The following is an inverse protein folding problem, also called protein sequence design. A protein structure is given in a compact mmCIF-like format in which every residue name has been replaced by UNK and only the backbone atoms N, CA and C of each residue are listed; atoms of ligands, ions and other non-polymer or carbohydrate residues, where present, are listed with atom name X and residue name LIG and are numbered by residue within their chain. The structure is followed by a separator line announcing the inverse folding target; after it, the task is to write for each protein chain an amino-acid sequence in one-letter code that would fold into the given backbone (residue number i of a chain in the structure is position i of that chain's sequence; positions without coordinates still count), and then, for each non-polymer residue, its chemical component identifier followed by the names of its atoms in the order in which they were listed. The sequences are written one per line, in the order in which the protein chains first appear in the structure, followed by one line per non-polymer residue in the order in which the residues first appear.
data_IF_736897574698
#
_entry.id   IF_736897574698
#
_cell.length_a   1.000
_cell.length_b   1.000
_cell.length_c   1.000
_cell.angle_alpha   90.00
_cell.angle_beta   90.00
_cell.angle_gamma   90.00
#
_symmetry.space_group_name_H-M   'P 1'
#
loop_
_entity.id
_entity.type
_entity.pdbx_description
1 polymer ?
#
# COMPACT_ATOMS: atom_id res chain seq x y z
N UNK A 1 -1.86 3.81 -14.97
CA UNK A 1 -1.60 1.98 -14.90
C UNK A 1 -2.27 1.38 -13.44
N UNK A 2 -3.41 0.74 -13.47
CA UNK A 2 -4.33 0.26 -11.58
C UNK A 2 -3.48 -0.02 -11.34
N UNK A 3 -3.30 0.26 -9.67
CA UNK A 3 -2.62 -0.51 -8.67
C UNK A 3 -2.68 -2.18 -8.77
N UNK A 4 -1.98 -3.02 -9.34
CA UNK A 4 -2.24 -4.46 -9.31
C UNK A 4 -1.77 -4.66 -7.48
N UNK A 5 -2.97 -5.30 -6.80
CA UNK A 5 -2.88 -5.92 -5.50
C UNK A 5 -1.93 -7.69 -5.83
N UNK A 6 -1.01 -8.08 -5.22
CA UNK A 6 -0.49 -9.20 -5.62
C UNK A 6 -1.34 -10.20 -5.06
N UNK A 7 -1.79 -11.33 -5.39
CA UNK A 7 -2.12 -12.84 -5.07
C UNK A 7 -1.96 -13.19 -3.27
N UNK A 8 -0.78 -12.99 -3.08
CA UNK A 8 -0.48 -13.25 -1.88
C UNK A 8 -0.60 -11.94 -0.64
N UNK A 9 -0.84 -10.45 -0.88
CA UNK A 9 -1.24 -9.40 -0.44
C UNK A 9 -3.15 -9.93 0.15
N UNK A 10 -3.82 -10.72 -0.82
CA UNK A 10 -5.10 -11.24 -0.89
C UNK A 10 -5.17 -12.16 0.46
N UNK A 11 -4.15 -13.23 0.00
CA UNK A 11 -4.29 -14.17 1.24
C UNK A 11 -4.00 -13.70 2.60
N UNK A 12 -3.16 -12.57 2.63
CA UNK A 12 -2.78 -11.89 3.78
C UNK A 12 -3.83 -11.30 4.45
N UNK A 13 -4.38 -10.37 3.78
CA UNK A 13 -6.08 -9.28 4.23
C UNK A 13 -6.93 -10.35 4.73
N UNK A 14 -7.00 -11.60 4.14
CA UNK A 14 -8.04 -13.00 4.59
C UNK A 14 -7.85 -13.01 5.77
N UNK A 15 -6.58 -13.15 6.32
CA UNK A 15 -6.00 -13.57 8.04
C UNK A 15 -6.84 -12.33 8.96
N UNK A 16 -7.08 -11.26 8.53
CA UNK A 16 -7.05 -10.00 9.69
C UNK A 16 -8.65 -9.83 8.96
N UNK A 17 -9.36 -10.73 8.77
CA UNK A 17 -11.00 -10.61 8.32
C UNK A 17 -11.96 -10.42 9.83
N UNK A 18 -11.24 -10.49 10.99
CA UNK A 18 -11.54 -10.28 12.20
C UNK A 18 -11.40 -8.87 12.60
N UNK A 19 -10.35 -8.20 11.55
CA UNK A 19 -9.85 -7.01 12.11
C UNK A 19 -10.09 -6.15 11.58
N UNK A 20 -11.53 -5.22 11.52
CA UNK A 20 -12.15 -4.51 10.91
C UNK A 20 -11.14 -3.51 10.40
N UNK A 21 -10.31 -2.59 11.35
CA UNK A 21 -9.58 -1.43 11.45
C UNK A 21 -8.28 -1.51 10.21
N UNK A 22 -7.85 -2.57 9.98
CA UNK A 22 -6.49 -3.59 9.16
C UNK A 22 -7.34 -3.44 7.59
N UNK A 23 -8.96 -3.91 7.76
CA UNK A 23 -8.89 -3.92 6.24
C UNK A 23 -9.37 -2.77 5.66
N UNK A 24 -10.34 -1.68 6.73
CA UNK A 24 -10.92 -0.42 6.21
C UNK A 24 -9.93 0.44 5.79
N UNK A 25 -8.55 0.37 6.77
CA UNK A 25 -7.40 1.00 6.36
C UNK A 25 -6.74 0.65 4.90
N UNK A 26 -6.86 -0.23 5.37
CA UNK A 26 -6.08 -0.73 3.45
C UNK A 26 -7.26 -0.44 2.59
N UNK A 27 -8.08 -0.42 2.68
CA UNK A 27 -9.12 0.41 1.29
C UNK A 27 -9.31 1.54 1.41
N UNK A 28 -9.07 2.45 2.58
CA UNK A 28 -8.69 3.44 2.57
C UNK A 28 -7.43 4.16 1.74
N UNK A 29 -6.16 3.58 2.04
CA UNK A 29 -4.69 3.67 1.59
C UNK A 29 -5.04 3.53 0.15
N UNK A 30 -5.71 2.04 -0.95
CA UNK A 30 -6.03 1.87 -1.90
C UNK A 30 -6.45 3.14 -2.42
N UNK A 31 -7.92 3.47 -2.11
CA UNK A 31 -8.79 5.07 -2.57
C UNK A 31 -7.98 6.10 -2.44
N UNK A 32 -7.03 6.49 -1.69
CA UNK A 32 -6.19 7.61 -1.36
C UNK A 32 -4.98 7.46 -2.94
N UNK A 33 -4.00 6.18 -3.00
CA UNK A 33 -3.59 5.98 -4.05
C UNK A 33 -3.68 5.85 -5.27
N UNK A 34 -5.74 5.64 -5.24
CA UNK A 34 -6.00 5.94 -6.85
C UNK A 34 -5.98 7.45 -7.22
N UNK A 35 -6.58 7.94 -6.21
CA UNK A 35 -7.36 9.61 -6.28
C UNK A 35 -6.65 10.52 -6.50
N UNK A 36 -5.42 10.05 -5.54
CA UNK A 36 -3.86 11.17 -5.74
C UNK A 36 -3.25 11.62 -7.19
N UNK A 37 -3.00 12.57 -7.14
CA UNK A 37 -2.01 12.89 -8.68
C UNK A 37 -1.19 12.84 -8.50
N UNK A 38 -0.44 12.39 -7.08
CA UNK A 38 1.03 12.23 -6.69
C UNK A 38 1.42 11.20 -6.13
N UNK A 39 1.40 9.75 -6.11
CA UNK A 39 1.05 8.67 -5.11
C UNK A 39 2.51 8.90 -4.86
N UNK A 40 3.59 9.40 -4.97
CA UNK A 40 4.75 8.98 -4.39
C UNK A 40 4.84 10.00 -2.81
N UNK A 41 3.83 10.69 -2.73
CA UNK A 41 4.05 11.46 -1.23
C UNK A 41 2.77 10.62 -0.26
N UNK A 42 2.55 9.50 -0.52
CA UNK A 42 1.73 8.93 0.34
C UNK A 42 2.86 7.77 1.24
N UNK A 43 2.58 8.10 2.24
CA UNK A 43 3.37 6.86 3.22
C UNK A 43 4.97 7.66 2.76
N UNK A 44 5.88 6.58 3.58
CA UNK A 44 7.55 6.83 3.80
C UNK A 44 8.13 6.26 2.96
N UNK A 45 9.10 6.81 2.06
CA UNK A 45 9.95 6.08 1.41
C UNK A 45 10.87 5.66 1.97
N UNK A 46 11.34 4.23 1.17
CA UNK A 46 12.32 3.38 2.09
C UNK A 46 13.68 3.27 1.21
N UNK A 47 14.34 2.45 2.18
CA UNK A 47 16.16 2.85 1.80
C UNK A 47 16.85 1.45 1.71
N UNK A 48 17.76 1.27 1.02
CA UNK A 48 17.83 -0.29 0.49
C UNK A 48 17.80 -1.15 -0.16
N UNK A 49 17.39 -2.05 0.06
CA UNK A 49 16.89 -3.33 -0.86
C UNK A 49 15.22 -2.49 -1.32
N UNK A 50 14.92 -1.98 -0.91
CA UNK A 50 13.08 -1.18 -1.03
C UNK A 50 13.29 0.06 -1.23
N UNK A 51 14.11 0.97 -1.86
CA UNK A 51 14.52 2.34 -1.92
C UNK A 51 13.05 2.35 -3.00
N UNK A 52 12.98 1.69 -3.79
CA UNK A 52 11.64 1.77 -4.69
C UNK A 52 10.25 1.95 -4.54
N UNK A 53 9.90 1.35 -3.26
CA UNK A 53 9.14 1.20 -2.06
C UNK A 53 8.79 2.49 -1.08
N UNK A 54 7.16 2.67 -0.77
CA UNK A 54 6.74 3.37 -0.25
C UNK A 54 6.14 2.46 1.08
N UNK A 55 6.35 2.46 2.05
CA UNK A 55 5.08 2.21 3.66
C UNK A 55 4.17 3.33 3.87
N UNK A 56 3.15 2.49 3.66
CA UNK A 56 1.80 3.40 4.83
C UNK A 56 1.26 2.24 5.59
N UNK A 57 1.81 3.17 6.91
CA UNK A 57 1.09 2.46 8.18
C UNK A 57 -0.13 2.61 7.92
N UNK A 58 -0.94 1.75 8.47
CA UNK A 58 -2.39 1.37 8.42
C UNK A 58 -2.06 1.39 10.09
N UNK A 59 -1.46 0.44 11.03
CA UNK A 59 -1.01 1.09 12.33
C UNK A 59 -0.13 0.58 12.43
N UNK A 60 0.30 0.60 14.25
CA UNK A 60 1.63 0.35 14.70
C UNK A 60 2.49 -0.51 14.09
N UNK A 61 1.42 -1.40 14.34
CA UNK A 61 2.36 -3.12 13.27
C UNK A 61 2.50 -3.30 12.42
N UNK A 62 1.26 -2.78 11.39
CA UNK A 62 1.06 -3.03 9.96
C UNK A 62 1.22 -1.71 9.31
N UNK A 63 2.07 -2.05 8.19
CA UNK A 63 2.18 -1.18 7.44
C UNK A 63 1.75 -1.46 5.66
N UNK A 64 1.51 -0.85 4.70
CA UNK A 64 1.13 -1.72 3.34
C UNK A 64 2.24 -1.16 2.18
N UNK A 65 2.77 -1.89 1.88
CA UNK A 65 4.02 -1.52 0.95
C UNK A 65 3.63 -1.56 -0.32
N UNK A 66 3.84 -0.22 -0.73
CA UNK A 66 3.66 -0.37 -2.41
C UNK A 66 5.00 0.48 -3.19
N UNK A 67 5.06 -0.31 -4.26
CA UNK A 67 6.17 0.17 -6.02
C UNK A 67 5.39 0.95 -6.34
N UNK A 68 5.84 2.45 -6.57
CA UNK A 68 4.93 3.24 -7.86
C UNK A 68 6.34 2.96 -8.99
N UNK A 69 5.86 2.30 -9.34
CA UNK A 69 6.50 1.85 -10.87
C UNK A 69 6.21 3.43 -12.03
N UNK A 70 6.84 4.56 -11.86
CA UNK A 70 6.64 5.74 -12.71
C UNK A 70 6.48 5.02 -14.07
N UNK A 71 5.63 4.71 -15.08
CA UNK A 71 5.97 4.30 -16.43
C UNK A 71 6.34 5.43 -17.04
N UNK A 72 8.01 5.74 -17.41
CA UNK A 72 8.41 5.98 -18.20
C UNK A 72 7.73 5.82 -19.74
N UNK A 73 6.78 7.28 -19.96
CA UNK A 73 6.64 7.69 -21.49
C UNK A 73 7.81 7.48 -22.61
#
# INVERSE_FOLDING_TARGET
MPLQPSNKLFKKLKKFKSDKSIIEGYYRILDDLETSPDPTKIGERKHGLYVNYHAIHISKNHALFTCICQKKM
#
